data_IF_345439554966
#
_entry.id   IF_345439554966
#
_cell.length_a   1.000
_cell.length_b   1.000
_cell.length_c   1.000
_cell.angle_alpha   90.00
_cell.angle_beta   90.00
_cell.angle_gamma   90.00
#
_symmetry.space_group_name_H-M   'P 1'
#
loop_
_entity.id
_entity.type
_entity.pdbx_description
1 polymer ?
#
# COMPACT_ATOMS: atom_id res chain seq x y z
N UNK A 1 -74.25 -15.92 -43.88
CA UNK A 1 -73.54 -14.60 -42.98
C UNK A 1 -72.19 -14.92 -42.27
N UNK A 2 -71.02 -15.24 -42.54
CA UNK A 2 -70.06 -14.60 -43.85
C UNK A 2 -68.72 -14.96 -43.39
N UNK A 3 -68.09 -15.17 -44.36
CA UNK A 3 -66.38 -15.35 -44.36
C UNK A 3 -65.41 -15.80 -43.37
N UNK A 4 -64.44 -16.57 -44.19
CA UNK A 4 -63.14 -17.21 -43.70
C UNK A 4 -62.23 -16.57 -43.92
N UNK A 5 -61.45 -16.74 -42.94
CA UNK A 5 -60.09 -16.82 -43.09
C UNK A 5 -58.92 -17.36 -42.36
N UNK A 6 -58.31 -18.29 -42.68
CA UNK A 6 -57.16 -18.58 -41.81
C UNK A 6 -55.85 -17.46 -42.43
N UNK A 7 -54.71 -17.19 -41.27
CA UNK A 7 -53.71 -17.12 -41.67
C UNK A 7 -52.76 -17.73 -40.83
N UNK A 8 -51.21 -18.34 -41.11
CA UNK A 8 -49.87 -18.83 -40.80
C UNK A 8 -49.24 -18.61 -39.42
N UNK A 9 -48.30 -19.61 -38.92
CA UNK A 9 -47.62 -18.74 -38.17
C UNK A 9 -46.64 -17.35 -38.43
N UNK A 10 -46.16 -16.75 -37.68
CA UNK A 10 -45.34 -15.80 -37.58
C UNK A 10 -43.75 -16.03 -36.92
N UNK A 11 -42.91 -16.00 -37.38
CA UNK A 11 -41.49 -16.17 -37.67
C UNK A 11 -40.79 -14.71 -36.54
N UNK A 12 -39.89 -14.66 -36.04
CA UNK A 12 -39.21 -13.60 -35.72
C UNK A 12 -39.40 -12.42 -35.22
N UNK A 13 -39.27 -12.06 -33.64
CA UNK A 13 -38.40 -10.95 -33.26
C UNK A 13 -37.85 -11.21 -31.59
N UNK A 14 -36.69 -11.04 -31.31
CA UNK A 14 -36.07 -10.63 -29.94
C UNK A 14 -36.09 -9.44 -29.38
N UNK A 15 -36.09 -9.27 -28.35
CA UNK A 15 -36.16 -7.63 -27.95
C UNK A 15 -35.41 -6.90 -28.21
N UNK A 16 -35.24 -5.50 -28.88
CA UNK A 16 -34.70 -4.11 -28.45
C UNK A 16 -34.34 -3.72 -27.59
N UNK A 17 -32.54 -3.92 -27.18
CA UNK A 17 -32.52 -2.67 -25.76
C UNK A 17 -31.77 -1.64 -26.62
N UNK A 18 -31.86 -0.64 -26.21
CA UNK A 18 -31.64 0.62 -26.61
C UNK A 18 -30.39 0.95 -26.20
N UNK A 19 -29.18 0.66 -27.26
CA UNK A 19 -27.90 1.42 -27.03
C UNK A 19 -27.89 2.84 -26.67
N UNK A 20 -27.05 3.38 -25.77
CA UNK A 20 -27.03 5.23 -26.19
C UNK A 20 -25.46 4.78 -25.60
N UNK A 21 -24.66 6.05 -26.39
CA UNK A 21 -23.46 6.03 -26.57
C UNK A 21 -22.74 6.59 -25.07
N UNK A 22 -21.54 6.42 -25.20
CA UNK A 22 -20.63 6.96 -24.73
C UNK A 22 -20.51 8.88 -24.50
N UNK A 23 -20.53 9.38 -23.17
CA UNK A 23 -19.82 10.64 -23.47
C UNK A 23 -18.41 10.27 -22.08
N UNK A 24 -17.71 10.74 -23.50
CA UNK A 24 -15.70 11.18 -22.96
C UNK A 24 -16.04 12.06 -22.23
N UNK A 25 -15.62 12.25 -20.84
CA UNK A 25 -15.73 13.14 -20.27
C UNK A 25 -14.11 13.41 -19.10
N UNK A 26 -13.10 14.33 -19.76
CA UNK A 26 -11.93 14.61 -19.34
C UNK A 26 -11.18 13.65 -17.70
N UNK A 27 -10.76 12.96 -17.50
CA UNK A 27 -9.69 13.05 -16.76
C UNK A 27 -8.35 14.04 -16.55
N UNK A 28 -8.63 15.40 -16.21
CA UNK A 28 -7.27 16.29 -16.29
C UNK A 28 -6.52 16.43 -15.49
N UNK A 29 -5.36 16.06 -15.64
CA UNK A 29 -4.30 15.20 -14.58
C UNK A 29 -3.89 16.59 -13.54
N UNK A 30 -3.70 16.64 -12.46
CA UNK A 30 -2.32 17.99 -12.20
C UNK A 30 -1.26 17.05 -12.07
N UNK A 31 -0.33 17.63 -12.78
CA UNK A 31 1.28 17.70 -12.90
C UNK A 31 1.69 18.11 -11.67
N UNK A 32 3.12 17.97 -11.02
CA UNK A 32 3.48 18.38 -9.67
C UNK A 32 2.94 17.81 -8.88
N UNK A 33 3.03 16.87 -7.72
CA UNK A 33 3.31 16.61 -6.44
C UNK A 33 5.41 16.64 -6.27
N UNK A 34 5.64 17.32 -5.18
CA UNK A 34 7.01 17.41 -5.01
C UNK A 34 7.44 15.66 -4.01
N UNK A 35 8.27 15.05 -4.45
CA UNK A 35 8.36 13.56 -4.27
C UNK A 35 9.48 13.92 -2.75
N UNK A 36 8.71 13.99 -1.56
CA UNK A 36 9.36 13.97 -0.48
C UNK A 36 9.57 12.24 -0.21
N UNK A 37 10.99 11.83 -0.70
CA UNK A 37 11.12 10.31 -0.97
C UNK A 37 11.67 10.10 1.09
N UNK A 38 10.88 9.77 1.67
CA UNK A 38 11.75 9.34 3.03
C UNK A 38 12.33 8.28 3.20
N UNK A 39 13.54 8.00 2.32
CA UNK A 39 14.45 7.31 1.79
C UNK A 39 15.44 6.89 3.47
N UNK A 40 14.42 6.21 4.35
CA UNK A 40 15.16 5.47 5.15
C UNK A 40 16.13 4.34 4.71
N UNK A 41 17.37 5.01 4.39
CA UNK A 41 18.38 4.13 3.69
C UNK A 41 18.71 3.39 4.81
N UNK A 42 17.97 2.07 5.01
CA UNK A 42 18.84 1.56 6.29
C UNK A 42 20.03 0.77 5.93
N UNK A 43 21.13 1.16 6.09
CA UNK A 43 22.43 0.52 5.31
C UNK A 43 23.00 -0.47 6.30
N UNK A 44 23.52 -1.31 5.48
CA UNK A 44 24.13 -2.26 6.31
C UNK A 44 25.46 -1.95 7.02
N UNK A 45 25.52 -1.98 8.01
CA UNK A 45 27.16 -1.42 8.46
C UNK A 45 27.65 -3.10 8.67
N UNK A 46 28.98 -2.78 7.48
CA UNK A 46 30.08 -3.72 8.25
C UNK A 46 30.92 -2.73 9.08
N UNK A 47 31.53 -4.03 10.14
CA UNK A 47 32.73 -2.99 10.81
C UNK A 47 34.17 -2.89 10.23
N UNK A 48 34.58 -2.09 10.61
CA UNK A 48 36.14 -1.71 10.44
C UNK A 48 36.59 -0.95 11.69
N UNK A 49 37.18 -1.38 12.23
CA UNK A 49 38.24 -0.85 13.59
C UNK A 49 39.50 0.04 12.82
N UNK A 50 39.63 1.01 13.52
CA UNK A 50 41.03 2.03 13.01
C UNK A 50 40.75 2.92 14.30
N UNK A 51 42.50 2.89 14.95
CA UNK A 51 43.03 3.96 15.85
C UNK A 51 43.47 5.04 15.42
N UNK A 52 43.31 6.06 16.03
CA UNK A 52 44.02 7.50 16.60
C UNK A 52 43.86 8.69 15.67
N UNK A 53 44.01 9.45 16.54
CA UNK A 53 44.35 11.02 16.42
C UNK A 53 43.11 11.96 16.91
N UNK A 54 43.73 12.82 17.99
CA UNK A 54 43.18 13.83 18.63
C UNK A 54 42.55 15.03 17.90
N UNK A 55 41.68 15.52 17.77
CA UNK A 55 41.48 17.23 16.76
C UNK A 55 40.16 17.29 17.41
N UNK A 56 39.15 17.59 18.44
CA UNK A 56 38.00 18.58 18.40
C UNK A 56 37.32 18.17 17.46
N UNK A 57 36.47 16.91 17.72
CA UNK A 57 34.79 16.55 17.14
C UNK A 57 34.06 16.39 18.39
N UNK A 58 34.14 17.13 19.82
CA UNK A 58 32.93 16.39 20.83
C UNK A 58 31.63 16.83 20.84
N UNK A 59 31.47 17.24 19.69
CA UNK A 59 29.59 17.74 19.31
C UNK A 59 29.44 16.11 18.48
N UNK A 60 30.06 15.66 17.80
CA UNK A 60 29.41 14.50 17.05
C UNK A 60 28.77 13.51 17.74
N UNK A 61 30.40 12.68 18.36
CA UNK A 61 29.95 12.04 20.00
C UNK A 61 28.80 11.88 20.54
N UNK A 62 28.53 13.14 21.34
CA UNK A 62 27.64 13.77 22.07
C UNK A 62 26.03 13.19 21.14
N UNK A 63 25.60 13.55 20.21
CA UNK A 63 24.72 13.87 19.37
C UNK A 63 24.17 12.37 19.12
N UNK A 64 25.05 11.56 18.77
CA UNK A 64 24.98 10.21 18.13
C UNK A 64 24.63 9.26 19.19
N UNK A 65 25.70 9.51 20.90
CA UNK A 65 25.24 8.82 21.46
C UNK A 65 23.66 9.45 22.29
N UNK A 66 23.37 10.02 22.17
CA UNK A 66 21.98 10.77 22.79
C UNK A 66 20.84 10.26 21.46
N UNK A 67 21.16 10.12 19.86
CA UNK A 67 20.64 9.38 19.72
C UNK A 67 20.29 7.74 19.32
N UNK A 68 21.40 7.37 19.48
CA UNK A 68 21.57 5.72 20.29
C UNK A 68 20.71 5.06 21.24
N UNK A 69 20.83 6.12 22.30
CA UNK A 69 20.12 5.96 24.01
C UNK A 69 18.75 5.78 22.77
N UNK A 70 18.14 7.27 22.78
CA UNK A 70 16.95 7.15 22.14
C UNK A 70 15.88 6.15 21.60
N UNK A 71 17.16 5.67 20.30
CA UNK A 71 16.87 3.89 19.91
C UNK A 71 16.28 3.26 21.04
N UNK A 72 17.22 2.95 21.98
CA UNK A 72 16.89 1.88 22.98
C UNK A 72 15.75 2.11 23.92
N UNK A 73 15.86 3.61 23.95
CA UNK A 73 14.39 3.79 24.96
C UNK A 73 13.35 3.60 24.31
N UNK A 74 13.27 3.65 22.83
CA UNK A 74 11.83 3.65 22.13
C UNK A 74 12.13 1.76 21.73
N UNK A 75 13.13 1.17 21.60
CA UNK A 75 13.00 -0.31 21.15
C UNK A 75 12.52 -1.10 22.43
N UNK A 76 12.63 -0.14 23.85
CA UNK A 76 12.36 -0.96 25.32
C UNK A 76 10.80 -1.01 25.29
N UNK A 77 10.62 0.33 25.15
CA UNK A 77 9.14 0.40 24.94
C UNK A 77 8.32 0.15 24.09
N UNK A 78 8.92 -0.20 22.84
CA UNK A 78 8.03 -1.07 21.80
C UNK A 78 8.20 -2.74 22.07
N UNK A 79 9.35 -3.21 22.84
CA UNK A 79 9.18 -4.21 22.73
C UNK A 79 8.19 -4.69 24.62
N UNK A 80 7.93 -4.24 25.29
CA UNK A 80 7.08 -4.09 26.51
C UNK A 80 5.85 -4.08 26.04
N UNK A 81 5.04 -3.28 24.97
CA UNK A 81 3.92 -3.22 23.96
C UNK A 81 3.66 -4.43 23.38
N UNK A 82 4.78 -4.83 23.09
CA UNK A 82 4.76 -6.55 22.28
C UNK A 82 4.37 -7.51 22.92
N UNK A 83 4.99 -7.28 23.76
CA UNK A 83 4.86 -8.36 24.83
C UNK A 83 3.80 -8.63 25.36
N UNK A 84 3.21 -7.31 26.30
CA UNK A 84 1.84 -7.13 26.85
C UNK A 84 0.55 -7.06 25.76
N UNK A 85 0.45 -7.04 24.57
CA UNK A 85 -0.44 -6.79 23.66
C UNK A 85 -0.57 -7.68 22.15
N UNK A 86 0.40 -8.39 22.55
CA UNK A 86 1.14 -9.11 20.48
C UNK A 86 0.25 -10.42 20.59
N UNK A 87 -1.04 -10.40 21.36
CA UNK A 87 -2.06 -11.41 21.01
C UNK A 87 -3.60 -10.56 20.65
N UNK A 88 -3.59 -9.57 20.64
CA UNK A 88 -4.87 -8.57 20.77
C UNK A 88 -5.52 -8.53 19.30
N UNK A 89 -6.41 -8.57 19.40
CA UNK A 89 -6.92 -8.56 18.23
C UNK A 89 -6.96 -7.06 17.18
N UNK A 90 -6.90 -5.79 18.38
CA UNK A 90 -6.59 -4.43 17.73
C UNK A 90 -4.83 -4.03 17.69
N UNK A 91 -4.13 -4.78 17.87
CA UNK A 91 -2.62 -5.01 17.71
C UNK A 91 -2.04 -3.82 16.84
N UNK A 92 -2.39 -3.79 15.83
CA UNK A 92 -1.68 -3.08 14.86
C UNK A 92 -2.05 -1.72 14.94
N UNK A 93 -3.87 -1.43 15.43
CA UNK A 93 -4.04 0.16 15.54
C UNK A 93 -3.52 0.23 16.70
N UNK A 94 -3.01 -0.36 17.72
CA UNK A 94 -2.82 0.29 19.11
C UNK A 94 -1.24 0.65 19.04
N UNK A 95 -0.60 -0.65 18.03
CA UNK A 95 0.83 0.19 17.40
C UNK A 95 1.14 1.38 16.38
N UNK A 96 0.12 1.72 15.60
CA UNK A 96 -0.13 3.13 14.61
C UNK A 96 -0.01 3.92 16.03
N UNK A 97 -0.97 3.63 17.14
CA UNK A 97 -1.01 4.78 17.82
C UNK A 97 0.31 5.00 18.60
N UNK A 98 1.01 4.09 19.12
CA UNK A 98 2.12 3.78 19.47
C UNK A 98 3.46 5.00 19.25
N UNK A 99 2.89 4.41 17.83
CA UNK A 99 4.03 5.52 16.31
C UNK A 99 4.09 6.79 16.20
N UNK A 100 3.06 6.76 16.45
CA UNK A 100 2.19 8.32 16.68
C UNK A 100 2.73 9.56 17.72
N UNK A 101 2.45 8.44 18.62
CA UNK A 101 3.11 8.96 20.12
C UNK A 101 4.46 9.52 20.45
N UNK A 102 5.06 8.47 20.15
CA UNK A 102 6.62 8.21 20.08
C UNK A 102 7.00 9.05 18.99
N UNK A 103 6.35 9.31 17.69
CA UNK A 103 6.86 10.10 16.77
C UNK A 103 6.31 11.57 17.53
N UNK A 104 5.46 11.77 17.64
CA UNK A 104 5.09 13.33 18.64
C UNK A 104 6.07 13.32 19.53
N UNK A 105 6.34 12.83 20.47
CA UNK A 105 7.51 13.11 21.60
C UNK A 105 9.26 13.20 20.81
N UNK A 106 9.45 12.35 20.06
CA UNK A 106 10.47 12.59 19.46
C UNK A 106 10.49 14.22 18.77
N UNK A 107 9.52 14.70 18.07
CA UNK A 107 9.58 15.42 17.39
C UNK A 107 9.44 17.03 18.89
N UNK A 108 9.13 16.81 19.82
CA UNK A 108 8.81 17.91 20.29
C UNK A 108 10.01 18.12 21.77
N UNK A 109 11.26 16.50 21.48
CA UNK A 109 12.36 16.75 22.77
C UNK A 109 13.35 17.00 22.37
N UNK A 110 13.21 16.40 20.45
CA UNK A 110 14.95 17.13 19.63
C UNK A 110 14.64 17.65 17.95
N UNK A 111 12.95 18.11 17.95
CA UNK A 111 12.78 18.78 16.85
C UNK A 111 12.73 18.29 15.70
N UNK A 112 12.82 18.49 14.25
CA UNK A 112 12.84 17.53 13.09
C UNK A 112 13.89 16.99 12.66
N UNK A 113 15.12 17.01 13.73
CA UNK A 113 16.42 15.92 13.61
C UNK A 113 16.22 14.60 13.00
N UNK A 114 16.68 14.28 11.41
CA UNK A 114 17.13 13.09 10.65
C UNK A 114 17.45 12.11 11.76
N UNK A 115 18.97 12.33 12.51
CA UNK A 115 18.69 11.15 13.44
C UNK A 115 18.08 10.84 14.46
N UNK A 116 16.82 11.57 15.07
CA UNK A 116 16.43 10.98 15.72
C UNK A 116 14.83 10.34 15.31
N UNK A 117 14.32 10.77 14.41
CA UNK A 117 13.38 10.42 13.30
C UNK A 117 13.99 8.66 12.78
N UNK A 118 15.01 8.49 12.80
CA UNK A 118 15.90 7.17 12.28
C UNK A 118 15.83 6.05 13.71
N UNK A 119 16.47 6.53 14.05
CA UNK A 119 16.55 5.81 15.63
C UNK A 119 15.21 5.82 16.38
N UNK A 120 14.23 6.22 16.02
CA UNK A 120 12.55 5.87 16.10
C UNK A 120 11.97 4.86 15.33
N UNK A 121 12.76 4.59 14.21
CA UNK A 121 12.47 3.61 13.08
C UNK A 121 13.22 2.49 13.34
N UNK A 122 14.59 2.56 13.99
CA UNK A 122 15.04 1.35 14.44
C UNK A 122 15.08 1.43 15.38
N UNK A 123 14.61 1.57 16.54
CA UNK A 123 14.25 1.22 17.77
C UNK A 123 12.82 0.30 17.49
N UNK A 124 11.56 0.35 16.95
CA UNK A 124 10.61 -0.24 16.38
C UNK A 124 11.03 -1.65 15.55
N UNK A 125 11.71 -0.87 14.62
CA UNK A 125 12.85 -2.43 13.76
C UNK A 125 13.34 -3.24 14.89
N UNK A 126 14.06 -2.71 15.79
CA UNK A 126 14.74 -3.78 16.30
C UNK A 126 13.60 -4.34 17.68
N UNK A 127 12.57 -3.78 17.87
CA UNK A 127 11.69 -4.51 18.87
C UNK A 127 11.23 -6.07 17.75
N UNK A 128 10.75 -5.49 16.72
CA UNK A 128 10.03 -6.95 15.68
C UNK A 128 10.97 -7.48 15.36
N UNK A 129 12.37 -7.34 15.24
CA UNK A 129 13.45 -8.52 15.23
C UNK A 129 13.58 -9.58 16.35
N UNK A 130 12.77 -8.75 17.57
CA UNK A 130 12.97 -9.85 18.61
C UNK A 130 11.77 -10.83 18.48
N UNK A 131 11.03 -10.37 17.98
CA UNK A 131 9.50 -11.41 17.77
C UNK A 131 10.38 -12.95 17.52
N UNK A 132 9.61 -14.09 18.23
CA UNK A 132 9.87 -15.56 17.65
C UNK A 132 9.22 -15.76 16.41
N UNK A 133 9.25 -16.41 15.85
CA UNK A 133 9.28 -16.77 14.66
C UNK A 133 7.45 -17.04 14.23
N UNK A 134 6.53 -18.02 15.01
CA UNK A 134 5.03 -17.86 14.82
C UNK A 134 4.76 -16.58 15.63
N UNK A 135 5.04 -15.89 16.71
CA UNK A 135 4.43 -14.36 16.72
C UNK A 135 4.74 -13.30 15.81
N UNK A 136 6.03 -13.41 15.00
CA UNK A 136 6.22 -12.47 13.74
C UNK A 136 4.94 -12.70 12.57
N UNK A 137 4.85 -14.11 12.35
CA UNK A 137 4.01 -14.22 11.90
C UNK A 137 2.31 -14.06 12.18
N UNK A 138 2.29 -14.09 13.15
CA UNK A 138 0.81 -13.62 13.64
C UNK A 138 0.67 -12.19 13.26
N UNK A 139 1.41 -11.27 13.84
CA UNK A 139 1.74 -10.02 13.84
C UNK A 139 1.81 -9.49 12.33
N UNK A 140 2.45 -10.05 11.86
CA UNK A 140 2.14 -9.58 10.34
C UNK A 140 0.93 -9.58 9.67
N UNK A 141 0.37 -11.15 9.84
CA UNK A 141 -1.09 -11.29 9.56
C UNK A 141 -2.27 -10.20 9.99
N UNK A 142 -1.81 -9.39 11.36
CA UNK A 142 -2.47 -8.39 11.97
C UNK A 142 -2.54 -7.50 11.59
N UNK A 143 -1.35 -6.99 10.88
CA UNK A 143 -0.68 -5.85 10.12
C UNK A 143 -1.64 -5.86 8.57
N UNK A 144 -1.43 -6.30 8.28
CA UNK A 144 -1.99 -6.62 6.84
C UNK A 144 -3.52 -6.56 6.39
N UNK A 145 -3.70 -7.48 7.91
CA UNK A 145 -6.10 -7.41 7.81
C UNK A 145 -6.33 -5.73 8.24
N UNK A 146 -5.43 -5.13 9.53
CA UNK A 146 -5.92 -4.43 9.68
C UNK A 146 -6.01 -2.99 8.48
N UNK A 147 -4.61 -3.00 7.79
CA UNK A 147 -3.85 -1.92 6.09
C UNK A 147 -5.05 -2.35 5.70
N UNK A 148 -6.00 -3.34 4.92
CA UNK A 148 -7.19 -4.17 4.22
C UNK A 148 -7.99 -3.41 4.72
N UNK A 149 -8.70 -3.26 5.82
CA UNK A 149 -9.55 -2.72 6.72
C UNK A 149 -10.04 -1.27 6.69
N UNK A 150 -8.64 -0.76 6.66
CA UNK A 150 -8.54 0.89 6.70
C UNK A 150 -8.27 1.43 5.17
N UNK A 151 -7.85 0.29 3.78
CA UNK A 151 -8.28 0.69 2.70
C UNK A 151 -9.37 0.70 2.15
N UNK A 152 -10.11 -0.33 2.95
CA UNK A 152 -11.99 -0.40 2.38
C UNK A 152 -12.27 0.61 2.66
N UNK A 153 -12.20 1.21 4.33
CA UNK A 153 -13.00 2.65 5.03
C UNK A 153 -12.82 3.87 4.10
N UNK A 154 -11.62 4.04 3.69
CA UNK A 154 -10.76 5.02 3.03
C UNK A 154 -11.71 5.25 1.81
N UNK A 155 -11.72 3.72 0.91
CA UNK A 155 -12.43 3.56 -0.96
C UNK A 155 -13.82 4.50 -0.35
N UNK A 156 -14.93 3.84 1.28
CA UNK A 156 -15.87 4.31 1.35
C UNK A 156 -16.50 4.96 1.61
N UNK A 157 -14.71 6.21 1.90
CA UNK A 157 -14.91 7.68 2.26
C UNK A 157 -14.30 8.51 1.19
N UNK A 158 -14.44 7.89 0.12
CA UNK A 158 -13.91 9.14 -1.42
C UNK A 158 -14.61 9.76 -1.55
N UNK A 159 -15.10 11.09 -0.64
CA UNK A 159 -15.66 12.31 -0.82
C UNK A 159 -15.16 13.41 -0.23
N UNK A 160 -13.90 13.22 0.67
CA UNK A 160 -13.28 14.67 0.93
C UNK A 160 -11.85 14.69 0.23
N UNK A 161 -11.42 16.27 0.85
CA UNK A 161 -10.29 16.82 -0.11
C UNK A 161 -9.55 16.62 0.53
N UNK A 162 -8.32 15.75 0.61
CA UNK A 162 -6.63 15.36 1.20
C UNK A 162 -6.68 14.29 1.59
N UNK A 163 -6.44 13.42 0.00
CA UNK A 163 -6.44 11.90 0.95
C UNK A 163 -5.02 11.45 0.86
N UNK A 164 -4.40 11.91 0.23
CA UNK A 164 -2.45 11.65 -0.27
C UNK A 164 -1.77 11.98 1.23
N UNK A 165 -2.03 13.23 2.14
CA UNK A 165 -1.54 13.64 3.35
C UNK A 165 -1.52 12.32 4.12
N UNK A 166 -2.76 12.26 4.24
CA UNK A 166 -3.47 11.54 5.07
C UNK A 166 -3.11 9.99 4.99
N UNK A 167 -2.66 9.26 4.19
CA UNK A 167 -2.30 7.99 3.37
C UNK A 167 -0.89 8.28 4.01
N UNK A 168 0.14 9.03 3.67
CA UNK A 168 1.13 9.48 4.26
C UNK A 168 1.26 8.99 5.70
N UNK A 169 0.87 9.58 6.42
CA UNK A 169 0.76 9.61 7.73
C UNK A 169 0.41 8.36 7.94
N UNK A 170 -0.74 7.90 7.41
CA UNK A 170 -1.58 6.52 7.66
C UNK A 170 -0.03 5.06 7.29
N UNK A 171 0.72 5.57 6.68
CA UNK A 171 1.66 4.39 6.03
C UNK A 171 2.76 4.31 6.89
N UNK A 172 3.10 5.49 7.21
CA UNK A 172 4.69 5.73 7.69
C UNK A 172 4.89 4.94 8.59
N UNK A 173 3.79 4.23 9.64
CA UNK A 173 4.57 3.16 10.88
C UNK A 173 4.81 1.94 10.45
N UNK A 174 4.39 1.76 8.59
CA UNK A 174 4.80 0.23 8.13
C UNK A 174 6.06 0.48 7.74
N UNK A 175 6.68 1.67 6.94
CA UNK A 175 7.83 1.33 6.22
C UNK A 175 8.78 0.97 7.20
N UNK A 176 8.62 0.71 8.57
CA UNK A 176 9.72 0.16 9.49
C UNK A 176 10.16 -1.27 9.34
N UNK A 177 9.26 -1.92 8.47
CA UNK A 177 9.05 -3.47 8.09
C UNK A 177 10.45 -3.28 6.78
N UNK A 178 10.69 -2.54 6.23
CA UNK A 178 11.30 -2.18 4.62
C UNK A 178 12.90 -2.78 5.29
N UNK A 179 13.34 -4.16 4.36
CA UNK A 179 14.29 -4.87 5.58
C UNK A 179 14.91 -5.75 6.52
N UNK A 180 13.01 -5.74 7.40
CA UNK A 180 13.33 -7.44 7.57
C UNK A 180 12.47 -8.49 7.14
N UNK A 181 13.00 -9.21 8.04
CA UNK A 181 12.68 -10.92 7.71
C UNK A 181 10.88 -10.73 7.38
N UNK A 182 10.22 -9.83 8.47
CA UNK A 182 8.65 -9.79 8.92
C UNK A 182 8.30 -9.74 7.45
N UNK A 183 8.81 -8.42 6.89
CA UNK A 183 8.21 -7.78 5.16
C UNK A 183 7.76 -9.04 4.54
N UNK A 184 8.71 -10.32 4.20
CA UNK A 184 8.18 -11.51 3.69
C UNK A 184 6.50 -11.73 3.99
N UNK A 185 6.83 -12.20 5.39
CA UNK A 185 5.69 -12.56 5.66
C UNK A 185 4.65 -11.54 5.60
N UNK A 186 4.76 -10.88 6.16
CA UNK A 186 3.70 -9.19 5.80
C UNK A 186 3.44 -8.95 4.12
N UNK A 187 4.41 -9.60 3.30
CA UNK A 187 3.81 -9.46 1.70
C UNK A 187 2.75 -10.68 1.65
N UNK A 188 2.92 -12.15 1.92
CA UNK A 188 2.76 -12.73 2.02
C UNK A 188 0.79 -12.44 2.44
N UNK A 189 0.65 -11.81 3.72
CA UNK A 189 -0.79 -12.02 3.95
C UNK A 189 -1.15 -10.46 3.04
N UNK A 190 -0.36 -9.54 2.88
CA UNK A 190 -0.88 -8.13 1.83
C UNK A 190 -1.13 -8.91 0.47
N UNK A 191 -0.89 -9.57 0.05
CA UNK A 191 -1.16 -9.96 -1.22
C UNK A 191 -2.37 -10.75 -1.66
N UNK A 192 -2.70 -11.56 -0.25
CA UNK A 192 -3.78 -12.14 -0.04
C UNK A 192 -5.17 -11.28 -0.46
N UNK A 193 -5.09 -10.47 0.64
CA UNK A 193 -6.09 -9.22 0.98
C UNK A 193 -6.15 -8.09 -0.37
N UNK A 194 -4.52 -8.04 -1.02
CA UNK A 194 -5.21 -6.78 -2.03
C UNK A 194 -5.73 -7.81 -3.07
N UNK A 195 -5.18 -9.32 -3.39
CA UNK A 195 -5.76 -9.73 -4.64
C UNK A 195 -7.59 -10.14 -4.46
N UNK A 196 -7.39 -10.44 -3.32
CA UNK A 196 -9.31 -10.22 -2.99
C UNK A 196 -10.21 -8.82 -3.28
N UNK A 197 -9.31 -7.78 -2.93
CA UNK A 197 -10.16 -6.55 -3.26
C UNK A 197 -10.04 -6.36 -5.06
N UNK A 198 -8.85 -6.74 -5.60
CA UNK A 198 -8.61 -6.55 -7.54
C UNK A 198 -9.51 -7.39 -7.98
N UNK A 199 -9.49 -8.92 -7.38
CA UNK A 199 -10.67 -9.63 -7.56
C UNK A 199 -12.23 -9.08 -8.06
N UNK A 200 -12.54 -8.90 -6.66
CA UNK A 200 -14.17 -8.42 -6.03
C UNK A 200 -14.24 -6.85 -6.16
N UNK A 201 -13.72 -6.32 -6.19
CA UNK A 201 -13.97 -4.80 -6.43
C UNK A 201 -13.41 -3.93 -7.35
N UNK A 202 -12.38 -4.34 -8.62
CA UNK A 202 -11.61 -4.23 -9.48
C UNK A 202 -10.61 -3.11 -8.47
N UNK A 203 -9.03 -2.65 -9.68
CA UNK A 203 -8.43 -1.64 -9.25
C UNK A 203 -9.18 -0.49 -8.73
N UNK A 204 -8.57 0.17 -7.72
CA UNK A 204 -8.54 1.45 -7.63
C UNK A 204 -6.93 2.42 -7.69
N UNK A 205 -7.05 3.32 -7.52
CA UNK A 205 -6.37 4.68 -7.59
C UNK A 205 -5.48 4.07 -6.08
N UNK A 206 -6.15 4.11 -5.12
CA UNK A 206 -5.41 3.85 -3.61
C UNK A 206 -4.66 2.81 -3.18
N UNK A 207 -4.83 1.66 -4.72
CA UNK A 207 -4.07 0.46 -4.67
C UNK A 207 -2.52 0.59 -5.20
N UNK A 208 -2.68 1.25 -5.92
CA UNK A 208 -1.38 2.11 -6.61
C UNK A 208 -0.41 2.77 -5.29
N UNK A 209 -1.32 3.77 -5.26
CA UNK A 209 -0.63 5.01 -4.07
C UNK A 209 -0.22 3.96 -3.25
N UNK A 210 -0.52 3.04 -2.68
CA UNK A 210 -0.07 2.61 -1.30
C UNK A 210 1.02 1.72 -1.71
N UNK A 211 0.76 0.80 -2.68
CA UNK A 211 2.08 0.43 -3.01
C UNK A 211 3.27 0.95 -3.30
N UNK A 212 3.10 1.93 -4.02
CA UNK A 212 4.46 3.05 -4.01
C UNK A 212 5.08 3.11 -2.81
N UNK A 213 3.83 3.61 -1.81
CA UNK A 213 4.26 4.54 -0.56
C UNK A 213 4.86 3.54 0.48
N UNK A 214 4.52 2.05 0.52
CA UNK A 214 4.89 1.05 1.29
C UNK A 214 5.90 -0.28 0.13
N UNK A 215 5.88 0.20 -1.09
CA UNK A 215 6.57 -0.58 -1.78
C UNK A 215 7.85 -1.73 -1.22
N UNK A 216 9.03 -0.92 -0.75
CA UNK A 216 9.90 -1.34 0.30
C UNK A 216 9.77 -2.44 1.11
N UNK A 217 8.52 -2.41 1.58
CA UNK A 217 8.01 -3.28 2.50
C UNK A 217 7.61 -4.98 2.11
N UNK A 218 7.92 -4.97 0.26
CA UNK A 218 7.28 -6.13 -0.41
C UNK A 218 8.60 -6.55 -1.22
N UNK A 219 9.76 -7.01 -0.46
CA UNK A 219 11.04 -7.88 -1.26
C UNK A 219 11.09 -8.64 -2.08
N UNK A 220 9.51 -9.14 -2.30
CA UNK A 220 9.76 -10.07 -3.82
C UNK A 220 8.61 -9.53 -4.86
N UNK A 221 8.26 -7.84 -4.53
CA UNK A 221 7.27 -7.24 -5.37
C UNK A 221 5.98 -7.62 -5.66
N UNK A 222 5.69 -8.66 -5.11
CA UNK A 222 4.17 -9.33 -5.64
C UNK A 222 3.12 -8.52 -5.71
N UNK A 223 2.81 -7.47 -4.93
CA UNK A 223 1.74 -5.68 -4.78
C UNK A 223 2.43 -5.27 -6.11
N UNK A 224 3.28 -5.58 -6.77
CA UNK A 224 3.48 -4.55 -7.76
C UNK A 224 3.39 -5.35 -8.77
N UNK A 225 3.50 -6.38 -8.95
CA UNK A 225 3.72 -7.29 -9.90
C UNK A 225 2.17 -7.30 -10.35
N UNK A 226 0.83 -7.89 -9.28
CA UNK A 226 -0.32 -7.71 -9.23
C UNK A 226 -1.03 -6.52 -10.45
N UNK A 227 -0.86 -5.73 -9.71
CA UNK A 227 -1.35 -4.20 -10.43
C UNK A 227 -0.64 -3.85 -12.20
N UNK A 228 0.84 -4.41 -11.84
CA UNK A 228 1.21 -4.52 -13.49
C UNK A 228 0.57 -5.37 -14.33
N UNK A 229 0.50 -6.36 -13.67
CA UNK A 229 -0.56 -7.77 -14.80
C UNK A 229 -1.52 -7.35 -14.75
N UNK A 230 -2.34 -6.73 -13.89
CA UNK A 230 -3.79 -6.43 -14.33
C UNK A 230 -3.92 -5.65 -14.92
N UNK A 231 -3.44 -4.36 -15.19
CA UNK A 231 -3.20 -3.36 -15.81
C UNK A 231 -2.91 -3.74 -17.57
N UNK A 232 -1.73 -4.67 -17.52
CA UNK A 232 -1.71 -5.26 -18.90
C UNK A 232 -2.77 -6.21 -19.21
N UNK A 233 -3.52 -6.81 -18.67
CA UNK A 233 -4.46 -7.71 -18.87
C UNK A 233 -5.88 -6.69 -19.34
N UNK A 234 -5.96 -5.73 -18.79
CA UNK A 234 -7.01 -4.95 -19.07
C UNK A 234 -6.68 -4.34 -20.38
N UNK A 235 -5.47 -3.96 -20.95
CA UNK A 235 -4.84 -3.06 -22.23
C UNK A 235 -5.37 -4.05 -23.14
N UNK A 236 -4.75 -5.43 -23.32
CA UNK A 236 -4.90 -7.00 -23.94
C UNK A 236 -6.70 -7.02 -24.23
N UNK A 237 -7.39 -6.84 -22.65
CA UNK A 237 -8.91 -6.99 -22.95
C UNK A 237 -9.69 -5.77 -24.07
N UNK A 238 -8.78 -4.73 -24.29
CA UNK A 238 -9.37 -3.16 -24.76
C UNK A 238 -8.99 -3.35 -26.03
N UNK A 239 -7.74 -3.77 -26.31
CA UNK A 239 -7.65 -4.58 -27.91
C UNK A 239 -8.05 -5.48 -28.46
N UNK A 240 -8.79 -6.29 -27.79
CA UNK A 240 -9.11 -7.52 -28.31
C UNK A 240 -11.06 -7.30 -29.11
N UNK A 241 -11.25 -6.42 -27.82
CA UNK A 241 -12.61 -5.71 -27.98
C UNK A 241 -12.83 -4.67 -29.10
N UNK A 242 -11.68 -3.83 -29.24
CA UNK A 242 -11.58 -2.89 -30.39
C UNK A 242 -11.65 -4.12 -31.68
N UNK A 243 -11.02 -5.04 -31.58
CA UNK A 243 -10.75 -5.63 -33.26
C UNK A 243 -12.02 -6.57 -33.15
N UNK A 244 -12.51 -6.67 -32.38
CA UNK A 244 -14.05 -7.49 -33.00
C UNK A 244 -14.74 -6.72 -32.98
N UNK A 245 -14.95 -5.08 -32.50
CA UNK A 245 -16.01 -3.80 -33.76
C UNK A 245 -15.01 -3.66 -34.61
N UNK A 246 -13.88 -3.57 -35.40
CA UNK A 246 -13.22 -3.42 -36.12
C UNK A 246 -13.96 -4.93 -37.24
N UNK A 247 -14.01 -6.16 -36.89
CA UNK A 247 -14.18 -6.80 -37.89
C UNK A 247 -15.84 -6.87 -38.05
N UNK A 248 -16.65 -6.34 -36.53
CA UNK A 248 -18.19 -6.05 -37.22
C UNK A 248 -18.37 -5.53 -38.34
N UNK A 249 -17.39 -4.34 -38.47
CA UNK A 249 -17.47 -3.11 -39.45
C UNK A 249 -17.44 -3.35 -40.75
N UNK A 250 -16.05 -4.09 -40.93
CA UNK A 250 -16.00 -4.64 -41.89
C UNK A 250 -17.04 -5.72 -42.67
N UNK A 251 -17.71 -6.64 -41.81
CA UNK A 251 -18.97 -7.06 -42.01
C UNK A 251 -20.14 -6.30 -42.24
N UNK A 252 -20.06 -5.69 -41.89
CA UNK A 252 -21.43 -4.61 -42.38
C UNK A 252 -21.20 -4.03 -43.77
N UNK A 253 -19.93 -3.35 -43.80
CA UNK A 253 -19.41 -3.44 -45.00
C UNK A 253 -19.50 -3.28 -46.07
N UNK A 254 -19.53 -4.99 -46.24
CA UNK A 254 -19.33 -6.16 -47.01
C UNK A 254 -20.81 -6.50 -47.49
N UNK A 255 -21.68 -5.76 -46.72
CA UNK A 255 -23.58 -5.91 -46.90
C UNK A 255 -24.04 -4.95 -47.36
N UNK A 256 -23.58 -3.84 -47.81
CA UNK A 256 -24.26 -2.92 -48.59
C UNK A 256 -23.55 -2.75 -50.10
#
# INVERSE_FOLDING_TARGET
PGKACGHAPAVAAPPQHPLSPAVAGQCAGPAHGATLSLRLTLGRWEGGEEQGGAGQDCKGSGLWGISQCWRGVVQQQVQRFLEAAGQAPDLAERYCRLYQRLRGATEELFGQQAAFVLALGQGFAGALLQLSFLTALHVSEQFARYLDVQIQELRRAAGSTGPLERLQQFLEPFVVFSGLELAHTFEHFYRHYLGDRLLTQGPSWLEGGIVEQIGLCFPSRFPQDMLSNLAESEELQRQFCLFQLQEQDKRLLELD
#
